data_IF_689014572184
#
_entry.id   IF_689014572184
#
_cell.length_a   1.000
_cell.length_b   1.000
_cell.length_c   1.000
_cell.angle_alpha   90.00
_cell.angle_beta   90.00
_cell.angle_gamma   90.00
#
_symmetry.space_group_name_H-M   'P 1'
#
loop_
_entity.id
_entity.type
_entity.pdbx_description
1 polymer ?
#
# COMPACT_ATOMS: atom_id res chain seq x y z
N UNK A 1 10.46 19.59 -14.20
CA UNK A 1 9.11 19.58 -14.20
C UNK A 1 9.18 18.05 -14.78
N UNK A 2 7.89 17.39 -14.83
CA UNK A 2 7.75 15.89 -14.79
C UNK A 2 7.00 16.06 -16.70
N UNK A 3 6.95 15.02 -17.44
CA UNK A 3 6.67 15.38 -18.75
C UNK A 3 5.85 14.49 -18.51
N UNK A 4 4.52 15.03 -18.99
CA UNK A 4 2.76 14.50 -18.46
C UNK A 4 2.83 13.35 -19.78
N UNK A 5 3.93 12.32 -19.63
CA UNK A 5 4.00 11.15 -20.69
C UNK A 5 2.84 10.07 -20.24
N UNK A 6 2.19 9.35 -21.01
CA UNK A 6 1.70 7.75 -20.70
C UNK A 6 2.31 7.23 -19.82
N UNK A 7 3.51 6.84 -19.56
CA UNK A 7 4.46 5.93 -19.02
C UNK A 7 4.17 6.76 -17.46
N UNK A 8 4.61 7.82 -16.85
CA UNK A 8 4.78 8.47 -15.94
C UNK A 8 3.50 8.90 -15.83
N UNK A 9 2.53 8.50 -15.78
CA UNK A 9 1.31 8.03 -14.95
C UNK A 9 0.98 7.12 -14.85
N UNK A 10 1.29 6.11 -15.65
CA UNK A 10 1.82 4.38 -15.74
C UNK A 10 2.41 4.28 -14.22
N UNK A 11 3.47 4.87 -14.40
CA UNK A 11 4.64 4.45 -12.99
C UNK A 11 3.49 4.85 -11.76
N UNK A 12 3.21 6.47 -11.64
CA UNK A 12 2.72 6.91 -10.81
C UNK A 12 1.57 6.22 -9.99
N UNK A 13 0.50 5.55 -10.95
CA UNK A 13 -0.56 4.78 -10.61
C UNK A 13 -0.10 3.51 -10.09
N UNK A 14 0.90 3.22 -10.54
CA UNK A 14 1.48 1.49 -10.15
C UNK A 14 1.99 1.95 -8.59
N UNK A 15 3.03 2.95 -7.99
CA UNK A 15 3.40 3.49 -7.10
C UNK A 15 2.12 3.47 -6.49
N UNK A 16 1.20 4.32 -6.15
CA UNK A 16 0.38 4.87 -5.22
C UNK A 16 -0.60 3.16 -4.80
N UNK A 17 -0.79 1.98 -6.56
CA UNK A 17 -1.60 1.12 -6.23
C UNK A 17 -0.64 0.04 -4.83
N UNK A 18 0.57 0.35 -4.92
CA UNK A 18 1.20 -0.86 -3.80
C UNK A 18 1.53 0.24 -2.35
N UNK A 19 1.48 1.39 -2.32
CA UNK A 19 1.05 2.28 -1.16
C UNK A 19 -0.16 2.07 -0.42
N UNK A 20 -1.33 2.01 -1.52
CA UNK A 20 -2.70 1.13 -1.02
C UNK A 20 -2.70 -0.01 -0.48
N UNK A 21 -1.97 -1.22 -1.34
CA UNK A 21 -1.98 -2.49 -0.73
C UNK A 21 -1.04 -2.35 0.42
N UNK A 22 0.05 -1.68 0.46
CA UNK A 22 0.86 -1.86 2.19
C UNK A 22 -0.24 -1.29 3.21
N UNK A 23 -0.48 -0.19 3.04
CA UNK A 23 -1.73 0.52 4.04
C UNK A 23 -2.36 -0.58 4.77
N UNK A 24 -3.33 -0.88 3.58
CA UNK A 24 -4.24 -2.53 3.84
C UNK A 24 -3.72 -3.39 4.83
N UNK A 25 -2.53 -3.48 3.96
CA UNK A 25 -1.85 -4.85 5.08
C UNK A 25 -1.61 -4.42 6.59
N UNK A 26 -0.69 -3.14 6.79
CA UNK A 26 -0.88 -2.62 8.32
C UNK A 26 -1.81 -2.63 8.92
N UNK A 27 -2.74 -2.07 8.35
CA UNK A 27 -4.22 -1.72 9.18
C UNK A 27 -4.76 -3.20 9.34
N UNK A 28 -4.72 -4.28 8.14
CA UNK A 28 -5.15 -5.73 8.68
C UNK A 28 -4.17 -6.50 9.45
N UNK A 29 -2.77 -5.90 9.73
CA UNK A 29 -2.03 -6.70 10.84
C UNK A 29 -2.46 -5.86 12.19
N UNK A 30 -2.68 -4.60 12.15
CA UNK A 30 -3.64 -3.69 13.29
C UNK A 30 -4.53 -4.61 14.18
N UNK A 31 -5.54 -4.81 12.75
CA UNK A 31 -6.73 -5.59 13.15
C UNK A 31 -6.38 -7.34 14.32
N UNK A 32 -5.44 -7.91 13.28
CA UNK A 32 -5.12 -9.09 14.18
C UNK A 32 -4.40 -8.97 15.26
N UNK A 33 -3.45 -8.12 15.42
CA UNK A 33 -3.47 -7.58 16.83
C UNK A 33 -3.69 -7.51 18.11
N UNK A 34 -5.06 -6.26 17.39
CA UNK A 34 -6.04 -6.12 18.32
C UNK A 34 -7.43 -7.04 18.56
N UNK A 35 -7.08 -8.52 17.99
CA UNK A 35 -7.88 -9.76 18.01
C UNK A 35 -6.73 -10.69 18.73
N UNK A 36 -5.43 -10.24 19.21
CA UNK A 36 -4.66 -11.45 19.71
C UNK A 36 -4.62 -12.36 18.30
N UNK A 37 -4.56 -12.20 17.06
CA UNK A 37 -4.11 -13.21 16.39
C UNK A 37 -2.52 -13.15 15.76
N UNK A 38 -2.07 -13.99 15.77
CA UNK A 38 -0.62 -14.23 15.48
C UNK A 38 -0.78 -14.46 14.26
N UNK A 39 1.06 -14.06 13.67
CA UNK A 39 0.99 -13.94 12.29
C UNK A 39 1.51 -15.50 12.02
N UNK A 40 1.97 -16.08 12.82
CA UNK A 40 2.01 -17.84 13.22
C UNK A 40 0.82 -18.04 12.57
N UNK A 41 -0.23 -17.98 13.59
CA UNK A 41 -1.64 -18.14 13.60
C UNK A 41 -2.46 -18.05 12.58
N UNK A 42 -2.11 -16.81 12.02
CA UNK A 42 -2.73 -16.53 10.77
C UNK A 42 -2.13 -17.16 9.39
N UNK A 43 -0.74 -17.63 9.34
CA UNK A 43 -0.14 -18.12 8.13
C UNK A 43 -0.78 -19.71 8.03
N UNK A 44 -0.99 -20.13 9.35
CA UNK A 44 -1.22 -21.76 9.57
C UNK A 44 -2.89 -21.71 9.50
N UNK A 45 -3.66 -21.02 9.41
CA UNK A 45 -5.36 -20.75 9.40
C UNK A 45 -5.19 -20.66 7.77
N UNK A 46 -4.26 -20.08 6.78
CA UNK A 46 -4.37 -20.20 5.48
C UNK A 46 -3.68 -21.46 4.63
N UNK A 47 -3.36 -22.32 5.40
CA UNK A 47 -2.40 -23.49 4.85
C UNK A 47 -0.89 -22.66 4.58
N UNK A 48 -0.44 -22.12 4.77
CA UNK A 48 1.12 -21.72 4.78
C UNK A 48 1.70 -21.64 5.40
N UNK A 49 3.05 -21.61 5.38
CA UNK A 49 4.74 -21.50 6.56
C UNK A 49 4.01 -20.39 7.45
N UNK A 50 4.80 -20.67 8.77
CA UNK A 50 4.69 -20.17 9.86
C UNK A 50 5.09 -18.63 9.49
N UNK A 51 6.19 -18.63 8.77
CA UNK A 51 6.44 -17.25 9.01
C UNK A 51 5.91 -16.56 7.52
N UNK A 52 5.09 -17.15 6.20
CA UNK A 52 4.66 -16.43 5.26
C UNK A 52 3.65 -15.36 5.50
N UNK A 53 2.82 -14.50 6.59
CA UNK A 53 2.79 -13.69 6.91
C UNK A 53 3.67 -12.51 6.76
N UNK A 54 4.35 -12.69 7.92
CA UNK A 54 5.74 -11.80 8.22
C UNK A 54 6.24 -11.37 6.90
N UNK A 55 6.42 -12.36 6.32
CA UNK A 55 6.82 -11.86 5.08
C UNK A 55 6.57 -10.99 3.98
N UNK A 56 5.51 -11.15 4.10
CA UNK A 56 4.10 -9.91 3.34
C UNK A 56 4.45 -8.72 4.15
N UNK A 57 4.91 -8.98 5.88
CA UNK A 57 4.61 -7.65 6.40
C UNK A 57 5.66 -7.05 6.17
N UNK A 58 7.14 -7.66 6.30
CA UNK A 58 8.33 -7.90 6.82
C UNK A 58 9.15 -6.85 4.98
N UNK A 59 9.08 -7.48 4.06
CA UNK A 59 9.17 -7.26 2.14
C UNK A 59 8.74 -7.01 1.91
N UNK A 60 7.48 -6.34 2.46
CA UNK A 60 6.80 -5.24 1.65
C UNK A 60 6.28 -5.96 0.24
N UNK A 61 6.16 -7.38 0.56
CA UNK A 61 5.04 -7.97 -0.63
C UNK A 61 4.00 -7.47 -1.38
N UNK A 62 3.60 -7.03 -2.52
CA UNK A 62 2.43 -6.55 -2.89
C UNK A 62 1.31 -7.58 -2.85
N UNK A 63 0.75 -7.80 -1.93
CA UNK A 63 -0.21 -9.02 -1.68
C UNK A 63 -1.43 -9.31 -3.06
N UNK A 64 -1.53 -10.04 -3.84
CA UNK A 64 -2.76 -9.90 -4.79
C UNK A 64 -4.04 -10.22 -4.12
N UNK A 65 -5.17 -9.67 -4.72
CA UNK A 65 -6.52 -9.74 -4.02
C UNK A 65 -6.75 -11.43 -3.75
N UNK A 66 -6.46 -12.19 -4.12
CA UNK A 66 -6.95 -13.30 -3.52
C UNK A 66 -5.92 -13.98 -2.11
N UNK A 67 -4.77 -13.67 -2.39
CA UNK A 67 -3.97 -13.57 -1.25
C UNK A 67 -4.67 -12.91 0.43
N UNK A 68 -5.25 -11.98 -0.11
CA UNK A 68 -5.62 -10.72 1.11
C UNK A 68 -7.37 -11.29 1.47
N UNK A 69 -7.52 -11.87 0.46
CA UNK A 69 -9.17 -12.88 0.79
C UNK A 69 -9.00 -13.80 1.23
N UNK A 70 -8.18 -14.50 1.18
CA UNK A 70 -7.87 -15.91 2.02
C UNK A 70 -7.06 -15.22 3.18
N UNK A 71 -6.74 -14.21 3.69
CA UNK A 71 -6.23 -13.83 5.16
C UNK A 71 -7.25 -13.48 5.60
N UNK A 72 -8.34 -12.68 5.07
CA UNK A 72 -9.01 -12.56 5.95
C UNK A 72 -10.44 -13.35 5.95
N UNK A 73 -10.49 -14.22 5.36
CA UNK A 73 -11.74 -15.38 5.33
C UNK A 73 -10.95 -16.54 6.20
N UNK A 74 -9.51 -16.44 6.77
CA UNK A 74 -8.65 -17.36 7.66
C UNK A 74 -9.34 -16.62 9.11
N UNK A 75 -9.21 -14.71 9.16
CA UNK A 75 -9.23 -14.44 9.91
C UNK A 75 -11.06 -14.34 10.68
N UNK A 76 -11.54 -14.30 9.49
CA UNK A 76 -12.91 -14.81 10.16
C UNK A 76 -13.44 -16.05 10.81
N UNK A 77 -12.83 -16.95 10.14
CA UNK A 77 -12.92 -17.88 10.66
C UNK A 77 -12.40 -18.29 11.98
N UNK A 78 -10.99 -17.47 12.70
CA UNK A 78 -10.47 -17.61 13.73
C UNK A 78 -10.77 -16.93 14.87
N UNK A 79 -12.14 -15.50 14.06
CA UNK A 79 -12.95 -14.83 14.88
C UNK A 79 -14.26 -15.56 15.30
N UNK A 80 -14.58 -16.15 14.65
CA UNK A 80 -16.13 -16.29 14.27
C UNK A 80 -17.09 -15.63 14.09
N UNK A 81 -16.50 -14.44 13.08
CA UNK A 81 -17.26 -13.29 12.44
C UNK A 81 -17.88 -13.91 11.20
N UNK A 82 -19.32 -13.96 11.08
CA UNK A 82 -19.87 -14.25 10.62
C UNK A 82 -20.18 -13.27 9.14
N UNK A 83 -20.27 -12.21 9.17
CA UNK A 83 -20.02 -11.00 8.57
C UNK A 83 -18.24 -10.58 8.01
N UNK A 84 -17.51 -10.86 6.86
CA UNK A 84 -16.85 -10.34 6.97
C UNK A 84 -16.40 -8.49 6.53
N UNK A 85 -17.54 -8.26 5.75
CA UNK A 85 -17.38 -7.02 6.12
C UNK A 85 -16.62 -6.18 7.25
N UNK A 86 -17.05 -6.52 8.42
CA UNK A 86 -16.63 -5.92 9.73
C UNK A 86 -15.06 -5.93 9.36
N UNK A 87 -14.55 -7.05 9.11
CA UNK A 87 -12.94 -6.67 8.76
C UNK A 87 -12.48 -5.79 7.34
N UNK A 88 -13.17 -6.45 6.13
CA UNK A 88 -12.72 -5.26 5.14
C UNK A 88 -12.88 -3.45 5.27
N UNK A 89 -14.05 -3.60 6.46
CA UNK A 89 -14.35 -1.78 6.90
C UNK A 89 -12.55 -1.42 7.50
N UNK A 90 -12.69 -2.32 8.59
CA UNK A 90 -11.36 -1.88 9.41
C UNK A 90 -9.92 -1.95 8.64
N UNK A 91 -9.59 -2.83 7.31
CA UNK A 91 -8.90 -2.73 6.21
C UNK A 91 -8.66 -0.97 5.21
N UNK A 92 -10.03 -0.88 5.03
CA UNK A 92 -10.27 0.08 3.83
C UNK A 92 -10.69 1.04 4.10
N UNK A 93 -11.64 1.01 5.46
CA UNK A 93 -12.07 2.52 5.64
C UNK A 93 -10.77 3.35 6.07
N UNK A 94 -9.40 3.98 5.67
CA UNK A 94 -9.00 4.93 6.32
C UNK A 94 -8.86 6.03 5.13
N UNK A 95 -8.09 7.05 5.94
CA UNK A 95 -8.36 8.51 5.09
C UNK A 95 -7.08 8.25 4.07
N UNK A 96 -6.18 7.96 4.61
CA UNK A 96 -4.95 7.75 3.52
C UNK A 96 -4.94 6.88 2.11
N UNK A 97 -5.89 5.78 2.13
CA UNK A 97 -6.60 5.36 1.64
C UNK A 97 -7.27 5.56 0.62
N UNK A 98 -8.05 5.77 1.28
CA UNK A 98 -9.46 6.90 0.54
C UNK A 98 -8.46 8.46 -0.53
N UNK A 99 -7.41 9.09 0.39
CA UNK A 99 -6.76 9.79 -0.13
C UNK A 99 -6.16 9.21 -1.30
N UNK A 100 -5.07 8.23 -1.40
CA UNK A 100 -4.82 7.84 -1.98
C UNK A 100 -5.75 7.42 -3.50
N UNK A 101 -6.49 6.88 -3.51
CA UNK A 101 -7.53 6.63 -4.00
C UNK A 101 -8.16 7.54 -4.65
N UNK A 102 -8.80 9.02 -4.28
CA UNK A 102 -8.74 10.11 -5.01
C UNK A 102 -7.71 10.38 -6.10
N UNK A 103 -6.41 10.41 -5.98
CA UNK A 103 -5.71 11.10 -6.50
C UNK A 103 -5.49 9.83 -7.80
N UNK A 104 -5.83 8.69 -7.53
CA UNK A 104 -5.29 7.49 -8.59
C UNK A 104 -6.53 7.79 -9.80
N UNK A 105 -7.31 8.48 -9.15
CA UNK A 105 -8.81 8.60 -10.05
C UNK A 105 -8.67 9.84 -10.95
N UNK A 106 -7.75 10.62 -10.14
CA UNK A 106 -7.34 12.28 -11.26
C UNK A 106 -6.04 12.32 -12.00
N UNK A 107 -5.37 10.50 -11.61
CA UNK A 107 -4.09 10.54 -12.64
C UNK A 107 -4.63 10.22 -14.26
N UNK A 108 -5.70 9.72 -15.05
CA UNK A 108 -5.71 9.99 -15.90
C UNK A 108 -6.07 11.40 -16.80
N UNK A 109 -6.79 12.11 -15.53
CA UNK A 109 -7.74 13.68 -16.43
C UNK A 109 -6.75 14.34 -16.07
N UNK A 110 -5.93 14.96 -15.32
CA UNK A 110 -4.77 15.73 -14.82
C UNK A 110 -3.77 15.76 -15.89
N UNK A 111 -2.94 16.92 -15.60
CA UNK A 111 -1.36 17.01 -15.65
C UNK A 111 -1.17 16.45 -14.81
N UNK A 112 0.23 15.81 -14.65
CA UNK A 112 1.11 15.51 -13.53
C UNK A 112 1.84 16.42 -12.62
N UNK A 113 1.60 17.77 -13.22
CA UNK A 113 2.60 18.88 -12.49
C UNK A 113 1.70 19.29 -11.64
N UNK A 114 0.40 19.78 -12.33
CA UNK A 114 -0.80 20.15 -11.43
C UNK A 114 -1.44 19.35 -10.00
N UNK A 115 -1.44 17.81 -10.68
CA UNK A 115 -2.03 16.92 -9.77
C UNK A 115 -1.02 16.75 -8.43
N UNK A 116 1.11 16.70 -8.72
CA UNK A 116 1.31 16.96 -7.57
C UNK A 116 0.82 18.17 -6.58
N UNK A 117 1.18 19.28 -7.43
CA UNK A 117 1.24 20.86 -7.11
C UNK A 117 -0.31 20.87 -5.87
N UNK A 118 -1.52 19.64 -6.30
CA UNK A 118 -2.48 19.70 -5.52
C UNK A 118 -2.14 18.99 -4.16
N UNK A 119 -1.55 17.89 -4.19
CA UNK A 119 -1.21 17.17 -3.39
C UNK A 119 -0.37 16.57 -2.61
N UNK A 120 0.23 17.85 -2.83
CA UNK A 120 1.75 17.90 -2.10
C UNK A 120 1.80 17.41 -0.75
N UNK A 121 1.26 17.30 -0.01
CA UNK A 121 1.12 16.78 1.57
C UNK A 121 0.67 15.17 1.16
N UNK A 122 0.09 14.32 0.49
CA UNK A 122 0.25 13.45 0.15
C UNK A 122 1.70 13.27 -0.11
N UNK A 123 2.11 13.18 -1.36
CA UNK A 123 3.29 13.08 -1.64
C UNK A 123 4.85 13.28 -0.84
N UNK A 124 4.75 14.33 -0.08
CA UNK A 124 5.51 14.37 0.85
C UNK A 124 5.71 13.12 1.84
N UNK A 125 4.58 12.53 2.92
CA UNK A 125 4.06 11.58 3.31
C UNK A 125 4.76 10.46 2.75
N UNK A 126 4.93 10.36 1.27
CA UNK A 126 5.42 9.23 0.64
C UNK A 126 6.88 8.77 1.50
N UNK A 127 7.73 10.06 1.50
CA UNK A 127 8.95 9.82 1.89
C UNK A 127 9.01 8.62 2.75
N UNK A 128 8.60 8.48 3.81
CA UNK A 128 8.50 6.93 4.75
C UNK A 128 8.78 5.93 4.17
N UNK A 129 7.98 5.54 2.92
CA UNK A 129 7.75 4.01 2.13
C UNK A 129 8.92 4.22 1.34
N UNK A 130 9.76 5.59 0.63
CA UNK A 130 10.65 5.23 -0.04
C UNK A 130 12.35 5.56 0.89
N UNK A 131 11.98 6.20 2.09
CA UNK A 131 13.58 6.09 3.27
C UNK A 131 13.68 5.04 3.62
N UNK A 132 12.76 3.97 4.23
CA UNK A 132 13.02 2.22 5.17
C UNK A 132 13.50 1.88 4.15
N UNK A 133 13.71 2.30 2.95
CA UNK A 133 14.32 0.92 1.67
C UNK A 133 14.87 0.95 0.54
N UNK A 134 16.33 1.75 1.60
CA UNK A 134 17.40 2.00 0.61
C UNK A 134 18.39 0.40 0.63
N UNK A 135 18.07 -0.05 1.88
CA UNK A 135 18.79 -1.03 2.39
C UNK A 135 18.10 -2.37 2.27
N UNK A 136 17.25 -2.98 2.03
CA UNK A 136 15.97 -4.19 2.07
C UNK A 136 16.41 -4.53 0.86
N UNK A 137 16.85 -5.87 1.08
CA UNK A 137 16.91 -7.09 -0.32
C UNK A 137 15.74 -6.89 -1.23
N UNK A 138 14.86 -6.83 -0.69
CA UNK A 138 13.05 -7.15 -1.34
C UNK A 138 12.29 -5.54 -0.99
N UNK A 139 12.66 -4.43 -2.14
CA UNK A 139 12.17 -3.18 -2.40
C UNK A 139 11.12 -3.36 -2.83
N UNK A 140 9.22 -3.27 -2.72
CA UNK A 140 8.38 -3.11 -3.93
C UNK A 140 8.44 -2.22 -5.02
N UNK A 141 9.52 -1.22 -4.58
CA UNK A 141 9.27 -0.20 -5.82
C UNK A 141 10.95 -0.67 -6.89
N UNK A 142 10.72 -0.39 -8.38
CA UNK A 142 10.77 -0.31 -8.82
C UNK A 142 12.44 0.96 -9.09
N UNK A 143 13.30 0.62 -10.00
CA UNK A 143 14.17 1.98 -9.85
C UNK A 143 13.00 2.82 -10.90
N UNK A 144 12.78 2.78 -11.98
CA UNK A 144 11.68 3.71 -12.28
C UNK A 144 11.13 4.32 -11.33
N UNK A 145 9.89 3.96 -10.84
CA UNK A 145 9.08 4.24 -9.81
C UNK A 145 10.10 5.18 -8.51
N UNK A 146 11.15 4.89 -8.22
CA UNK A 146 11.99 5.80 -7.19
C UNK A 146 12.38 6.72 -7.86
N UNK A 147 12.69 6.78 -9.25
CA UNK A 147 13.24 7.83 -9.87
C UNK A 147 12.40 8.59 -9.89
N UNK A 148 10.77 8.43 -10.27
CA UNK A 148 9.47 9.08 -10.47
C UNK A 148 9.61 9.88 -9.10
N UNK A 149 9.72 8.79 -7.98
CA UNK A 149 9.71 9.57 -6.40
C UNK A 149 10.43 10.75 -6.35
N UNK A 150 11.68 10.35 -6.71
CA UNK A 150 12.78 11.91 -6.47
C UNK A 150 12.43 12.87 -7.06
N UNK A 151 12.16 12.90 -8.36
CA UNK A 151 11.81 14.33 -9.30
C UNK A 151 10.53 14.55 -8.77
N UNK A 152 9.65 14.14 -8.20
CA UNK A 152 8.05 14.59 -7.59
C UNK A 152 8.73 14.97 -6.24
N UNK A 153 10.05 14.71 -5.35
CA UNK A 153 10.60 15.13 -4.01
C UNK A 153 11.12 16.39 -4.36
N UNK A 154 11.88 16.50 -5.19
CA UNK A 154 12.51 17.26 -5.67
C UNK A 154 11.85 18.76 -6.34
N UNK A 155 10.60 18.44 -6.87
CA UNK A 155 9.80 19.59 -7.55
C UNK A 155 8.70 19.90 -5.96
N UNK A 156 8.43 19.28 -5.70
CA UNK A 156 7.98 20.15 -4.31
C UNK A 156 9.39 20.44 -3.12
N UNK A 157 10.10 20.46 -2.79
CA UNK A 157 11.24 20.93 -2.26
C UNK A 157 11.78 22.47 -2.86
N UNK A 158 11.42 22.01 -4.07
CA UNK A 158 11.82 23.49 -4.73
C UNK A 158 10.18 24.61 -5.12
N UNK A 159 9.68 24.20 -4.56
CA UNK A 159 8.51 25.11 -4.55
C UNK A 159 8.57 25.86 -2.98
#
# INVERSE_FOLDING_TARGET
MLDNSRENKRLLQRMIGKIISRKAMDNFNKFLHQNKITNQKISQAVGAPDNAFNKIINEMAVPTIPTLARYVHAASQLLEIEDKMQIYSKIFADEEIDKAVSILNQISDSDINDLISENKKFFKGLGFYFSINKSKKNNPFTIEERNLYEKIKEMIDNE
#
